data_IF_466179755848
#
_entry.id   IF_466179755848
#
_cell.length_a   1.000
_cell.length_b   1.000
_cell.length_c   1.000
_cell.angle_alpha   90.00
_cell.angle_beta   90.00
_cell.angle_gamma   90.00
#
_symmetry.space_group_name_H-M   'P 1'
#
loop_
_entity.id
_entity.type
_entity.pdbx_description
1 polymer ?
#
# COMPACT_ATOMS: atom_id res chain seq x y z
N UNK A 1 -16.16 2.03 23.92
CA UNK A 1 -15.85 0.57 23.28
C UNK A 1 -14.10 0.98 23.71
N UNK A 2 -13.30 0.14 23.84
CA UNK A 2 -11.63 0.08 24.16
C UNK A 2 -11.42 0.28 22.24
N UNK A 3 -10.53 1.24 22.12
CA UNK A 3 -10.00 1.72 20.43
C UNK A 3 -8.33 0.33 21.10
N UNK A 4 -8.63 -0.68 19.80
CA UNK A 4 -7.74 -1.93 20.20
C UNK A 4 -7.49 -2.32 18.66
N UNK A 5 -6.68 -2.40 17.62
CA UNK A 5 -6.54 -3.13 16.29
C UNK A 5 -7.46 -4.39 16.49
N UNK A 6 -7.84 -4.88 15.38
CA UNK A 6 -9.07 -5.78 15.16
C UNK A 6 -8.31 -7.23 14.42
N UNK A 7 -8.64 -8.24 14.91
CA UNK A 7 -8.28 -9.73 14.12
C UNK A 7 -9.87 -10.28 13.16
N UNK A 8 -9.89 -10.06 11.59
CA UNK A 8 -10.80 -10.82 11.21
C UNK A 8 -10.53 -12.12 10.30
N UNK A 9 -11.50 -12.63 9.93
CA UNK A 9 -11.42 -14.16 9.30
C UNK A 9 -12.51 -14.08 8.15
N UNK A 10 -11.31 -13.99 7.01
CA UNK A 10 -12.44 -13.38 5.69
C UNK A 10 -11.99 -14.99 4.93
N UNK A 11 -13.19 -15.51 4.60
CA UNK A 11 -13.24 -16.91 3.96
C UNK A 11 -12.80 -16.43 1.85
N UNK A 12 -12.18 -17.19 1.54
CA UNK A 12 -11.70 -17.61 0.49
C UNK A 12 -11.93 -18.47 -0.71
N UNK A 13 -12.07 -18.33 -1.93
CA UNK A 13 -12.51 -19.73 -2.51
C UNK A 13 -10.93 -19.96 -2.81
N UNK A 14 -10.34 -20.95 -2.67
CA UNK A 14 -9.37 -21.44 -3.15
C UNK A 14 -8.32 -21.63 -4.65
N UNK A 15 -7.33 -21.00 -5.28
CA UNK A 15 -6.82 -20.42 -6.26
C UNK A 15 -7.12 -22.27 -7.00
N UNK A 16 -6.79 -22.45 -8.28
CA UNK A 16 -7.18 -24.07 -8.74
C UNK A 16 -5.83 -24.12 -9.60
N UNK A 17 -4.90 -23.42 -8.80
CA UNK A 17 -3.66 -23.61 -9.19
C UNK A 17 -2.64 -25.23 -8.57
N UNK A 18 -1.76 -25.47 -9.09
CA UNK A 18 -0.93 -26.58 -8.28
C UNK A 18 0.22 -25.51 -8.35
N UNK A 19 0.89 -25.44 -6.92
CA UNK A 19 2.44 -25.34 -6.85
C UNK A 19 3.07 -26.42 -7.34
N UNK A 20 4.05 -25.51 -8.29
CA UNK A 20 5.07 -26.76 -9.01
C UNK A 20 5.91 -27.20 -7.52
N UNK A 21 6.41 -28.79 -7.89
CA UNK A 21 7.34 -28.81 -7.20
C UNK A 21 8.94 -28.82 -6.63
N UNK A 22 8.92 -28.26 -4.90
CA UNK A 22 10.06 -27.24 -5.12
C UNK A 22 9.72 -25.84 -4.88
N UNK A 23 8.84 -25.50 -5.33
CA UNK A 23 8.72 -23.80 -5.21
C UNK A 23 7.72 -23.61 -4.30
N UNK A 24 8.12 -22.70 -3.49
CA UNK A 24 7.38 -21.69 -2.49
C UNK A 24 6.24 -21.33 -3.23
N UNK A 25 5.10 -21.55 -2.50
CA UNK A 25 3.85 -20.39 -2.78
C UNK A 25 3.90 -19.30 -3.06
N UNK A 26 4.26 -18.40 -2.13
CA UNK A 26 4.79 -17.01 -2.64
C UNK A 26 5.29 -16.78 -3.61
N UNK A 27 6.25 -17.59 -4.04
CA UNK A 27 6.90 -17.85 -5.14
C UNK A 27 6.02 -17.72 -6.46
N UNK A 28 5.57 -19.02 -6.64
CA UNK A 28 4.40 -19.05 -7.60
C UNK A 28 3.59 -17.85 -7.73
N UNK A 29 2.76 -17.70 -6.34
CA UNK A 29 1.45 -16.56 -6.95
C UNK A 29 2.23 -15.09 -6.84
N UNK A 30 3.41 -15.60 -7.39
CA UNK A 30 3.96 -13.91 -7.89
C UNK A 30 5.12 -14.32 -9.38
N UNK A 31 4.11 -14.88 -10.13
CA UNK A 31 4.52 -15.66 -11.37
C UNK A 31 3.91 -15.35 -12.48
N UNK A 32 4.12 -15.58 -13.72
CA UNK A 32 3.32 -15.38 -15.28
C UNK A 32 2.41 -16.03 -15.13
N UNK A 33 2.36 -17.15 -14.54
CA UNK A 33 1.35 -17.95 -14.34
C UNK A 33 -0.05 -17.38 -13.77
N UNK A 34 0.43 -17.17 -12.51
CA UNK A 34 -0.74 -16.33 -11.32
C UNK A 34 -1.27 -15.49 -12.53
N UNK A 35 -0.48 -14.71 -12.69
CA UNK A 35 -0.83 -13.52 -13.77
C UNK A 35 -1.98 -13.88 -15.13
N UNK A 36 -1.61 -14.80 -15.56
CA UNK A 36 -2.44 -15.31 -16.50
C UNK A 36 -3.97 -16.18 -15.75
N UNK A 37 -3.63 -16.55 -14.54
CA UNK A 37 -4.93 -16.67 -14.08
C UNK A 37 -5.85 -16.05 -13.42
N UNK A 38 -5.36 -14.28 -13.18
CA UNK A 38 -5.86 -13.48 -12.25
C UNK A 38 -6.49 -13.18 -13.69
N UNK A 39 -6.23 -12.46 -14.49
CA UNK A 39 -6.29 -11.92 -15.94
C UNK A 39 -7.91 -12.74 -16.34
N UNK A 40 -7.88 -14.25 -16.66
CA UNK A 40 -8.71 -15.16 -16.96
C UNK A 40 -9.89 -15.39 -16.16
N UNK A 41 -9.51 -15.97 -14.85
CA UNK A 41 -10.69 -16.08 -13.56
C UNK A 41 -11.14 -14.91 -12.72
N UNK A 42 -10.30 -14.14 -12.55
CA UNK A 42 -10.61 -12.89 -11.54
C UNK A 42 -10.28 -11.43 -12.14
N UNK A 43 -10.29 -11.11 -13.95
CA UNK A 43 -9.98 -10.44 -14.54
C UNK A 43 -11.55 -8.93 -14.87
N UNK A 44 -11.47 -7.94 -14.47
CA UNK A 44 -12.63 -7.07 -14.48
C UNK A 44 -12.20 -6.30 -15.87
N UNK A 45 -11.20 -5.59 -16.01
CA UNK A 45 -10.52 -4.75 -17.15
C UNK A 45 -9.28 -4.57 -17.66
N UNK A 46 -9.52 -4.37 -18.39
CA UNK A 46 -7.71 -4.35 -18.99
C UNK A 46 -7.67 -2.88 -19.45
N UNK A 47 -6.52 -1.99 -20.08
CA UNK A 47 -6.40 -1.03 -21.17
C UNK A 47 -4.87 -0.91 -21.57
N UNK A 48 -4.78 -0.36 -22.81
CA UNK A 48 -3.57 -1.02 -23.68
C UNK A 48 -1.83 0.25 -23.00
N UNK A 49 -2.39 0.82 -21.60
CA UNK A 49 -1.02 0.91 -20.75
C UNK A 49 -0.67 -0.07 -19.91
N UNK A 50 -1.46 -1.48 -19.76
CA UNK A 50 -1.09 -2.37 -19.71
C UNK A 50 -1.21 -2.29 -17.89
N UNK A 51 -2.63 -1.81 -17.54
CA UNK A 51 -3.25 -2.38 -16.42
C UNK A 51 -4.21 -2.95 -16.24
N UNK A 52 -4.38 -3.57 -15.46
CA UNK A 52 -5.62 -4.63 -15.24
C UNK A 52 -5.98 -4.71 -13.57
N UNK A 53 -7.02 -4.12 -13.93
CA UNK A 53 -8.32 -4.25 -12.65
C UNK A 53 -8.50 -5.93 -12.53
N UNK A 54 -8.49 -6.24 -10.92
CA UNK A 54 -8.99 -7.88 -11.05
C UNK A 54 -9.93 -7.95 -9.75
N UNK A 55 -10.42 -8.68 -9.49
CA UNK A 55 -11.10 -9.10 -7.91
C UNK A 55 -9.70 -9.56 -7.43
N UNK A 56 -9.78 -9.89 -5.91
CA UNK A 56 -8.71 -10.14 -5.08
C UNK A 56 -9.73 -12.12 -4.45
N UNK A 57 -9.34 -13.03 -5.54
CA UNK A 57 -9.19 -13.99 -5.31
C UNK A 57 -8.91 -14.80 -3.53
N UNK A 58 -7.90 -14.05 -2.82
CA UNK A 58 -7.12 -14.30 -1.68
C UNK A 58 -7.61 -12.75 -1.25
N UNK A 59 -9.04 -12.42 -0.76
CA UNK A 59 -9.30 -10.74 -0.58
C UNK A 59 -9.27 -10.91 1.11
N UNK A 60 -9.24 -9.29 1.41
CA UNK A 60 -8.67 -8.78 2.43
C UNK A 60 -10.57 -8.48 2.82
N UNK A 61 -11.32 -8.22 2.77
CA UNK A 61 -12.64 -8.52 2.52
C UNK A 61 -13.57 -8.52 1.70
N UNK A 62 -14.95 -9.13 2.32
CA UNK A 62 -15.96 -9.60 1.18
C UNK A 62 -16.80 -8.57 0.63
N UNK A 63 -16.89 -7.49 1.58
CA UNK A 63 -17.73 -6.14 1.26
C UNK A 63 -17.45 -5.24 0.10
N UNK A 64 -16.09 -5.60 -0.21
CA UNK A 64 -15.44 -4.42 -1.45
C UNK A 64 -13.76 -4.88 -1.52
N UNK A 65 -13.48 -6.18 -2.30
CA UNK A 65 -11.99 -6.01 -2.74
C UNK A 65 -11.21 -5.88 -3.79
N UNK A 66 -10.64 -4.71 -4.75
CA UNK A 66 -9.89 -5.29 -6.02
C UNK A 66 -8.92 -4.54 -5.90
N UNK A 67 -7.77 -4.93 -7.25
CA UNK A 67 -6.47 -4.03 -7.19
C UNK A 67 -6.68 -3.83 -8.42
N UNK A 68 -5.76 -2.72 -8.72
CA UNK A 68 -5.20 -2.33 -10.00
C UNK A 68 -3.34 -2.86 -10.23
N UNK A 69 -3.16 -3.19 -11.01
CA UNK A 69 -1.89 -3.66 -11.00
C UNK A 69 -1.29 -3.03 -12.74
N UNK A 70 -0.19 -2.91 -12.32
CA UNK A 70 0.67 -3.02 -13.95
C UNK A 70 1.49 -4.34 -14.19
N UNK A 71 0.73 -4.81 -15.41
CA UNK A 71 1.10 -6.11 -15.94
C UNK A 71 1.92 -6.17 -17.00
N UNK A 72 3.36 -6.08 -16.56
CA UNK A 72 4.51 -5.98 -17.30
C UNK A 72 5.06 -7.61 -17.84
N UNK A 73 4.12 -8.26 -17.38
CA UNK A 73 4.49 -10.20 -17.65
C UNK A 73 5.11 -10.61 -18.85
N UNK A 74 4.45 -10.09 -19.55
CA UNK A 74 4.79 -10.56 -21.26
C UNK A 74 5.81 -9.35 -21.62
N UNK A 75 6.08 -8.21 -21.00
CA UNK A 75 7.22 -7.37 -21.65
C UNK A 75 8.60 -6.87 -21.22
N UNK A 76 8.54 -7.22 -19.86
CA UNK A 76 9.74 -7.35 -18.82
C UNK A 76 9.97 -8.42 -18.34
N UNK A 77 10.70 -8.99 -18.55
CA UNK A 77 11.16 -10.32 -18.11
C UNK A 77 12.13 -10.37 -17.26
N UNK A 78 12.98 -9.43 -17.01
CA UNK A 78 13.78 -8.40 -15.81
C UNK A 78 13.25 -8.61 -14.31
N UNK A 79 12.96 -9.45 -13.41
CA UNK A 79 12.63 -8.94 -12.42
C UNK A 79 12.90 -7.95 -11.69
N UNK A 80 14.30 -7.30 -11.74
CA UNK A 80 14.31 -6.13 -11.27
C UNK A 80 14.55 -4.83 -12.18
N UNK A 81 14.48 -5.33 -13.59
CA UNK A 81 13.92 -3.45 -14.25
C UNK A 81 12.30 -3.44 -14.64
N UNK A 82 11.38 -4.39 -13.45
CA UNK A 82 10.12 -3.86 -13.25
C UNK A 82 10.04 -2.66 -12.42
N UNK A 83 8.81 -1.60 -12.95
CA UNK A 83 8.56 -0.63 -11.57
C UNK A 83 7.99 -1.32 -10.05
N UNK A 84 8.58 -1.08 -9.22
CA UNK A 84 7.84 -1.33 -7.88
C UNK A 84 7.38 -0.63 -7.29
N UNK A 85 7.16 0.94 -7.78
CA UNK A 85 6.44 1.88 -7.16
C UNK A 85 5.78 2.86 -8.55
N UNK A 86 4.37 3.45 -8.16
CA UNK A 86 4.35 4.36 -9.34
C UNK A 86 5.16 5.26 -10.16
N UNK A 87 5.74 6.05 -9.16
CA UNK A 87 6.65 7.33 -9.59
C UNK A 87 7.82 6.67 -10.86
N UNK A 88 8.20 5.17 -10.73
CA UNK A 88 8.86 4.39 -11.67
C UNK A 88 7.69 4.26 -12.99
N UNK A 89 6.51 4.36 -13.13
CA UNK A 89 5.71 3.72 -14.19
C UNK A 89 5.91 5.20 -15.57
N UNK A 90 5.67 4.44 -16.54
CA UNK A 90 5.59 6.00 -17.76
C UNK A 90 4.66 6.90 -17.54
N UNK A 91 5.01 8.18 -17.62
CA UNK A 91 3.56 9.25 -17.54
C UNK A 91 1.96 8.79 -18.30
N UNK A 92 1.95 8.40 -19.21
CA UNK A 92 1.22 7.47 -19.67
C UNK A 92 0.07 6.85 -18.83
N UNK A 93 1.11 5.51 -18.35
CA UNK A 93 0.45 4.89 -17.70
C UNK A 93 -0.17 5.23 -16.56
N UNK A 94 0.98 6.38 -15.32
CA UNK A 94 0.36 7.04 -14.45
C UNK A 94 -0.71 7.70 -14.43
N UNK A 95 -1.07 8.78 -15.84
CA UNK A 95 -2.18 9.51 -16.14
C UNK A 95 -3.50 8.42 -16.06
N UNK A 96 -3.58 7.81 -16.74
CA UNK A 96 -4.26 6.32 -16.39
C UNK A 96 -4.71 5.43 -15.24
N UNK A 97 -4.02 5.78 -14.39
CA UNK A 97 -4.14 4.97 -13.37
C UNK A 97 -4.20 5.76 -12.18
N UNK A 98 -3.74 7.45 -12.63
CA UNK A 98 -4.69 8.14 -11.52
C UNK A 98 -6.08 8.39 -11.36
N UNK A 99 -6.36 8.69 -13.14
CA UNK A 99 -8.06 8.20 -13.28
C UNK A 99 -8.65 7.50 -12.94
N UNK A 100 -8.22 6.12 -12.96
CA UNK A 100 -8.73 4.76 -12.46
C UNK A 100 -8.62 4.97 -10.96
N UNK A 101 -7.71 5.26 -10.17
CA UNK A 101 -8.06 5.82 -8.51
C UNK A 101 -8.69 6.63 -8.61
N UNK A 102 -8.82 7.56 -8.92
CA UNK A 102 -10.18 8.63 -8.48
C UNK A 102 -11.51 8.16 -8.68
N UNK A 103 -11.41 7.39 -10.15
CA UNK A 103 -13.33 6.91 -10.02
C UNK A 103 -13.59 6.04 -8.87
N UNK A 104 -12.34 4.74 -8.23
CA UNK A 104 -13.03 3.90 -7.66
C UNK A 104 -12.91 4.36 -6.37
N UNK A 105 -12.00 5.14 -6.14
CA UNK A 105 -12.44 5.93 -4.98
C UNK A 105 -13.98 6.73 -4.66
N UNK A 106 -14.06 7.64 -5.79
CA UNK A 106 -15.33 8.29 -5.88
C UNK A 106 -16.34 7.03 -5.44
N UNK A 107 -16.56 5.96 -6.42
CA UNK A 107 -17.44 4.59 -6.47
C UNK A 107 -17.12 4.62 -5.11
N UNK A 108 -16.35 4.20 -3.93
CA UNK A 108 -16.20 3.40 -2.71
C UNK A 108 -17.13 4.66 -2.01
N UNK A 109 -17.29 6.07 -1.96
CA UNK A 109 -17.64 6.83 -0.87
C UNK A 109 -18.96 7.18 -1.10
N UNK A 110 -19.58 6.70 -2.68
CA UNK A 110 -20.78 6.84 -2.69
C UNK A 110 -21.72 5.53 -2.09
N UNK A 111 -21.00 4.42 -2.65
CA UNK A 111 -21.65 2.93 -2.24
C UNK A 111 -21.05 2.56 -0.41
N UNK A 112 -20.64 3.54 0.10
CA UNK A 112 -20.28 3.71 1.61
C UNK A 112 -20.39 5.09 2.26
N UNK A 113 -21.57 5.96 2.16
CA UNK A 113 -21.51 7.23 2.62
C UNK A 113 -21.31 7.55 3.97
N UNK A 114 -21.24 6.51 4.70
CA UNK A 114 -21.25 6.79 6.58
C UNK A 114 -20.15 5.95 6.92
N UNK A 115 -19.08 6.94 7.19
CA UNK A 115 -18.07 6.64 8.03
C UNK A 115 -18.20 5.80 9.38
N UNK A 116 -18.99 5.42 9.94
CA UNK A 116 -19.92 4.92 10.69
C UNK A 116 -20.23 3.55 10.48
N UNK A 117 -20.65 3.31 9.32
CA UNK A 117 -21.13 1.93 9.01
C UNK A 117 -19.74 1.24 8.27
N UNK A 118 -18.78 1.67 7.59
CA UNK A 118 -17.56 1.61 7.02
C UNK A 118 -15.86 1.71 6.73
N UNK A 119 -15.09 1.53 7.17
CA UNK A 119 -14.03 1.92 7.00
C UNK A 119 -13.11 1.42 5.53
N UNK A 120 -13.00 2.47 4.87
CA UNK A 120 -12.24 2.38 3.65
C UNK A 120 -11.20 2.69 3.65
N UNK A 121 -9.92 2.25 2.36
CA UNK A 121 -9.23 2.29 1.81
C UNK A 121 -9.36 2.20 0.96
N UNK A 122 -7.86 3.18 0.20
CA UNK A 122 -6.81 3.05 -1.41
C UNK A 122 -5.74 2.78 -1.38
N UNK A 123 -4.65 2.16 -1.41
CA UNK A 123 -3.12 2.45 -1.51
C UNK A 123 -2.75 1.59 -2.05
N UNK A 124 -1.24 2.02 -2.17
CA UNK A 124 -0.03 1.67 -2.65
C UNK A 124 0.46 0.69 -1.93
N UNK A 125 1.10 -0.50 -1.73
CA UNK A 125 1.47 -1.37 -1.55
C UNK A 125 3.20 -1.78 -2.07
N UNK A 126 4.14 -1.27 -2.21
CA UNK A 126 5.85 -1.71 -2.55
C UNK A 126 6.61 -2.38 -2.03
N UNK A 127 6.58 -3.63 -2.84
CA UNK A 127 8.06 -4.74 -2.26
C UNK A 127 9.09 -4.14 -3.57
N UNK A 128 9.72 -3.15 -2.20
CA UNK A 128 11.42 -2.67 -3.07
C UNK A 128 12.09 -3.66 -2.95
N UNK A 129 13.28 -3.59 -3.57
CA UNK A 129 13.95 -4.43 -4.12
C UNK A 129 15.03 -5.31 -3.33
N UNK A 130 15.35 -5.05 -1.97
CA UNK A 130 16.42 -5.36 -1.52
C UNK A 130 16.91 -7.17 -0.95
N UNK A 131 15.64 -7.99 -1.08
CA UNK A 131 16.11 -9.21 -1.37
C UNK A 131 16.94 -9.83 -2.24
N UNK A 132 18.16 -10.31 -2.02
CA UNK A 132 18.67 -11.32 -2.65
C UNK A 132 17.71 -12.40 -3.50
N UNK A 133 17.77 -12.07 -4.79
CA UNK A 133 16.67 -13.10 -6.08
C UNK A 133 16.92 -14.28 -5.41
N UNK A 134 18.01 -15.07 -4.53
CA UNK A 134 18.79 -15.66 -4.28
C UNK A 134 18.06 -16.77 -2.99
N UNK A 135 17.62 -15.55 -2.08
CA UNK A 135 16.24 -15.75 -0.65
C UNK A 135 15.32 -16.28 -1.14
N UNK A 136 15.74 -17.78 -0.08
CA UNK A 136 14.03 -18.31 -0.03
C UNK A 136 12.51 -17.68 0.00
N UNK A 137 11.43 -17.53 -0.84
CA UNK A 137 9.99 -16.75 -0.93
C UNK A 137 10.57 -15.30 -1.49
N UNK A 138 11.34 -15.29 -2.25
CA UNK A 138 11.49 -13.56 -3.41
C UNK A 138 10.39 -13.77 -4.01
N UNK A 139 9.47 -13.04 -4.15
CA UNK A 139 8.24 -13.24 -5.45
C UNK A 139 9.42 -13.18 -6.61
N UNK A 140 9.04 -14.02 -7.87
CA UNK A 140 9.76 -13.76 -8.75
C UNK A 140 9.43 -12.74 -9.68
N UNK A 141 8.27 -12.43 -9.57
CA UNK A 141 7.85 -10.86 -10.17
C UNK A 141 7.22 -9.82 -9.08
N UNK A 142 8.01 -9.03 -9.36
CA UNK A 142 7.59 -7.60 -8.74
C UNK A 142 6.67 -7.00 -9.03
N UNK A 143 5.50 -6.44 -8.42
CA UNK A 143 4.29 -5.95 -9.24
C UNK A 143 3.80 -4.73 -8.20
N UNK A 144 3.88 -3.73 -8.58
CA UNK A 144 3.23 -2.67 -8.45
C UNK A 144 1.88 -2.76 -8.43
N UNK A 145 1.30 -3.45 -7.32
CA UNK A 145 -0.41 -3.57 -6.77
C UNK A 145 -0.84 -1.79 -5.96
N UNK A 146 -1.99 -1.43 -6.94
CA UNK A 146 -2.79 -0.77 -5.92
C UNK A 146 -4.15 -1.36 -5.18
N UNK A 147 -4.57 -1.34 -4.10
CA UNK A 147 -5.62 -2.13 -3.55
C UNK A 147 -6.60 -0.91 -3.08
N UNK A 148 -8.10 -1.62 -2.86
CA UNK A 148 -9.32 -0.87 -3.21
C UNK A 148 -10.17 -1.65 -1.76
N UNK A 149 -10.59 -1.47 -1.17
CA UNK A 149 -11.24 -2.28 -0.18
C UNK A 149 -12.33 -1.25 1.04
N UNK A 150 -13.38 -1.47 1.33
CA UNK A 150 -14.67 -1.73 2.01
C UNK A 150 -14.42 -2.27 3.22
N UNK A 151 -14.61 -2.26 4.40
CA UNK A 151 -14.89 -3.07 5.90
C UNK A 151 -16.07 -2.91 6.41
N UNK A 152 -17.02 -3.64 6.43
CA UNK A 152 -18.29 -3.16 7.59
C UNK A 152 -17.59 -3.02 8.93
N UNK A 153 -18.19 -1.99 9.57
CA UNK A 153 -17.32 -1.71 10.86
C UNK A 153 -17.94 -2.39 12.35
N UNK A 154 -19.55 -2.98 11.44
CA UNK A 154 -20.17 -3.64 12.77
C UNK A 154 -19.21 -4.60 12.99
N UNK A 155 -18.88 -5.64 11.82
CA UNK A 155 -18.27 -6.75 11.64
C UNK A 155 -16.98 -6.58 12.36
N UNK A 156 -15.60 -5.31 12.20
CA UNK A 156 -14.50 -5.01 12.79
C UNK A 156 -15.20 -4.61 13.73
N UNK A 157 -16.42 -4.37 14.86
CA UNK A 157 -16.23 -4.22 16.30
C UNK A 157 -16.84 -5.38 17.28
N UNK A 158 -17.38 -6.37 16.07
CA UNK A 158 -17.48 -7.88 16.70
C UNK A 158 -16.32 -8.88 16.71
N UNK A 159 -15.71 -8.33 15.74
CA UNK A 159 -14.43 -8.90 15.55
C UNK A 159 -13.51 -8.94 17.00
N UNK A 160 -12.74 -10.09 17.11
CA UNK A 160 -11.37 -10.07 18.74
C UNK A 160 -10.79 -9.18 18.42
N UNK A 161 -10.18 -8.50 19.27
CA UNK A 161 -8.72 -7.86 19.33
C UNK A 161 -7.54 -8.35 19.13
N UNK A 162 -7.12 -7.88 17.70
CA UNK A 162 -5.68 -8.53 17.21
C UNK A 162 -4.67 -8.28 18.54
N UNK A 163 -3.79 -9.73 18.57
CA UNK A 163 -2.58 -9.49 19.41
C UNK A 163 -1.64 -7.84 19.16
N UNK A 164 -1.63 -7.43 19.92
CA UNK A 164 -0.31 -6.38 19.97
C UNK A 164 0.67 -6.82 19.29
N UNK A 165 1.41 -8.24 19.49
CA UNK A 165 2.72 -8.38 19.20
C UNK A 165 2.25 -9.47 17.90
N UNK A 166 1.30 -8.83 17.27
CA UNK A 166 1.69 -9.79 15.87
C UNK A 166 2.43 -8.84 14.83
N UNK A 167 3.05 -9.97 14.31
CA UNK A 167 4.30 -9.52 13.35
C UNK A 167 3.63 -8.18 12.09
N UNK A 168 2.54 -8.50 12.09
CA UNK A 168 1.96 -7.36 10.79
C UNK A 168 1.35 -5.97 11.14
N UNK A 169 1.45 -6.26 12.78
CA UNK A 169 1.07 -4.79 13.53
C UNK A 169 2.58 -4.18 13.97
N UNK A 170 3.33 -5.04 14.38
CA UNK A 170 4.44 -4.37 14.99
C UNK A 170 5.64 -3.90 14.17
N UNK A 171 5.24 -4.35 12.77
CA UNK A 171 6.62 -4.40 11.43
C UNK A 171 5.71 -2.90 10.84
N UNK A 172 4.99 -2.22 10.97
CA UNK A 172 4.01 -0.71 10.29
C UNK A 172 4.96 0.23 11.25
N UNK A 173 4.91 0.80 10.74
CA UNK A 173 5.86 2.53 10.54
C UNK A 173 5.66 2.99 12.14
N UNK A 174 5.01 3.04 12.92
CA UNK A 174 4.41 3.43 14.40
C UNK A 174 5.39 2.67 15.31
N UNK A 175 6.05 1.44 15.04
CA UNK A 175 7.13 1.08 15.76
C UNK A 175 8.52 1.09 15.06
N UNK A 176 8.62 2.13 14.18
CA UNK A 176 9.74 2.11 13.29
C UNK A 176 10.70 3.32 14.63
N UNK A 177 11.95 2.81 13.97
CA UNK A 177 13.36 4.22 14.69
C UNK A 177 12.88 5.25 14.34
N UNK A 178 11.98 5.52 12.59
CA UNK A 178 11.61 7.09 12.63
C UNK A 178 10.91 7.45 13.73
N UNK A 179 9.76 6.78 14.10
CA UNK A 179 8.86 7.01 15.20
C UNK A 179 9.46 6.97 16.42
N UNK A 180 10.55 6.31 17.06
CA UNK A 180 11.26 6.34 17.74
C UNK A 180 11.88 7.65 18.38
N UNK A 181 12.79 7.91 17.56
CA UNK A 181 13.55 8.65 17.62
C UNK A 181 14.47 9.75 16.59
N UNK A 182 13.37 9.78 15.25
CA UNK A 182 13.53 11.34 14.07
C UNK A 182 12.33 11.12 13.87
N UNK A 183 11.27 11.40 14.94
CA UNK A 183 9.85 12.11 14.68
C UNK A 183 9.78 13.39 14.56
N UNK A 184 10.41 14.15 14.84
CA UNK A 184 10.68 15.72 14.10
C UNK A 184 11.30 15.99 13.36
N UNK A 185 12.32 15.22 13.53
CA UNK A 185 13.44 15.72 12.14
C UNK A 185 12.91 14.94 10.65
N UNK A 186 11.75 14.37 10.64
CA UNK A 186 10.73 13.61 9.80
C UNK A 186 9.76 14.23 9.29
N UNK A 187 9.24 15.00 10.83
CA UNK A 187 7.92 15.90 10.32
C UNK A 187 8.14 17.20 9.66
N UNK A 188 9.77 18.11 10.11
CA UNK A 188 10.45 18.95 9.51
C UNK A 188 10.72 18.68 8.43
N UNK A 189 11.38 17.75 7.92
CA UNK A 189 11.40 17.14 6.61
C UNK A 189 10.21 17.62 5.55
N UNK A 190 9.14 16.73 6.00
CA UNK A 190 7.60 16.80 4.72
C UNK A 190 7.04 18.35 5.44
N UNK A 191 7.28 19.20 6.21
CA UNK A 191 6.73 20.57 5.92
C UNK A 191 7.36 21.20 4.97
N UNK A 192 8.41 20.99 4.90
CA UNK A 192 9.17 22.02 3.22
C UNK A 192 8.60 21.92 2.25
N UNK A 193 7.88 20.65 1.89
CA UNK A 193 7.35 19.92 0.91
C UNK A 193 6.17 21.22 0.34
N UNK A 194 5.94 21.82 -0.75
CA UNK A 194 4.73 22.09 -1.10
C UNK A 194 3.75 21.74 -1.74
N UNK A 195 3.15 21.43 -0.36
CA UNK A 195 1.45 21.01 -0.57
C UNK A 195 0.57 21.91 0.52
N UNK A 196 -0.15 21.88 -1.26
CA UNK A 196 -0.99 23.06 -1.12
C UNK A 196 -3.03 22.10 -0.84
N UNK A 197 -3.03 21.11 -1.23
CA UNK A 197 -3.81 20.16 -1.28
C UNK A 197 -3.73 19.25 0.03
N UNK A 198 -2.33 18.87 0.20
CA UNK A 198 -2.45 17.49 1.14
C UNK A 198 -1.92 18.54 2.87
N UNK A 199 -2.66 18.29 3.51
CA UNK A 199 -2.15 19.24 4.75
C UNK A 199 -1.90 18.49 5.86
N UNK A 200 -1.08 18.78 6.39
CA UNK A 200 -0.38 18.20 7.67
C UNK A 200 -1.75 17.86 8.68
N UNK A 201 -1.87 16.95 9.29
CA UNK A 201 -2.91 16.49 10.14
C UNK A 201 -2.68 16.79 11.34
N UNK A 202 -3.63 17.59 11.82
CA UNK A 202 -3.29 17.77 13.75
C UNK A 202 -3.11 16.27 14.16
N UNK A 203 -2.64 16.34 15.52
CA UNK A 203 -2.04 15.07 15.83
C UNK A 203 -3.34 14.51 16.74
N UNK A 204 -3.69 13.11 16.36
CA UNK A 204 -4.59 12.48 16.59
C UNK A 204 -5.85 12.40 16.37
N UNK A 205 -6.05 13.33 14.66
CA UNK A 205 -7.16 13.46 14.20
C UNK A 205 -7.38 12.37 13.07
N UNK A 206 -5.98 12.01 12.62
CA UNK A 206 -5.81 10.81 11.96
C UNK A 206 -6.70 9.42 12.36
N UNK A 207 -6.67 9.28 13.75
CA UNK A 207 -6.66 8.06 14.06
C UNK A 207 -8.12 7.47 13.49
N UNK A 208 -8.35 6.20 13.52
CA UNK A 208 -10.12 5.35 13.70
C UNK A 208 -10.33 5.14 15.05
N UNK A 209 -11.44 5.67 15.50
CA UNK A 209 -11.23 5.29 16.83
C UNK A 209 -11.71 3.87 17.50
N UNK A 210 -12.29 3.32 16.38
CA UNK A 210 -12.44 1.76 16.33
C UNK A 210 -11.32 1.14 16.97
N UNK A 211 -10.08 1.26 15.95
CA UNK A 211 -8.48 0.54 15.98
C UNK A 211 -7.84 0.75 16.82
N UNK A 212 -7.65 2.25 16.51
CA UNK A 212 -6.71 3.38 16.90
C UNK A 212 -5.98 3.58 16.20
N UNK A 213 -5.65 3.23 14.92
CA UNK A 213 -4.56 3.55 14.15
C UNK A 213 -4.91 4.43 12.88
N UNK A 214 -4.24 4.98 12.27
CA UNK A 214 -2.73 4.45 12.20
C UNK A 214 -1.90 5.76 13.44
N UNK A 215 -1.16 4.73 14.04
CA UNK A 215 0.02 5.18 15.42
C UNK A 215 1.06 6.14 15.20
N UNK A 216 1.01 7.46 14.87
CA UNK A 216 2.73 8.23 14.99
C UNK A 216 2.57 8.77 13.42
N UNK A 217 2.23 7.99 12.44
CA UNK A 217 2.80 8.31 10.93
C UNK A 217 2.41 9.60 10.76
N UNK A 218 3.10 10.08 9.60
CA UNK A 218 3.03 11.43 9.29
C UNK A 218 1.54 11.31 8.44
N UNK A 219 0.73 12.13 8.36
CA UNK A 219 -0.84 12.38 7.70
C UNK A 219 -1.06 13.58 7.26
N UNK A 220 -1.79 13.72 6.16
CA UNK A 220 -2.03 14.78 5.64
C UNK A 220 -3.91 14.74 5.27
N UNK A 221 -4.31 15.70 5.72
CA UNK A 221 -5.90 15.64 4.90
C UNK A 221 -5.83 16.33 4.03
N UNK A 222 -6.76 15.58 2.62
CA UNK A 222 -7.18 15.88 1.62
C UNK A 222 -8.39 17.44 1.58
N UNK A 223 -7.22 18.54 1.81
CA UNK A 223 -8.54 19.82 1.50
C UNK A 223 -9.15 19.88 -0.14
N UNK A 224 -10.16 20.22 0.42
CA UNK A 224 -11.74 19.46 -0.85
C UNK A 224 -11.84 18.04 -0.90
N UNK A 225 -11.80 17.36 -0.02
CA UNK A 225 -12.21 15.96 -0.33
C UNK A 225 -11.78 14.90 -1.47
N UNK A 226 -12.98 14.13 -1.81
CA UNK A 226 -12.81 13.54 -3.18
C UNK A 226 -13.32 14.65 -4.18
N UNK A 227 -13.21 15.65 -4.40
CA UNK A 227 -13.25 17.22 -5.47
C UNK A 227 -11.98 16.93 -5.63
N UNK A 228 -10.98 17.29 -5.06
CA UNK A 228 -9.71 17.37 -4.89
C UNK A 228 -8.77 15.89 -5.88
N UNK A 229 -9.29 14.86 -5.94
CA UNK A 229 -8.67 13.81 -6.47
C UNK A 229 -9.07 14.28 -7.63
N UNK A 230 -9.71 15.07 -8.61
CA UNK A 230 -9.91 15.16 -9.93
C UNK A 230 -8.94 16.03 -10.50
N UNK A 231 -8.05 16.64 -9.42
CA UNK A 231 -7.08 18.20 -9.85
C UNK A 231 -5.57 17.31 -9.65
N UNK A 232 -5.00 17.71 -11.03
CA UNK A 232 -3.93 16.84 -10.97
C UNK A 232 -2.73 17.14 -10.09
N UNK A 233 -3.04 18.00 -9.22
CA UNK A 233 -1.95 19.05 -8.46
C UNK A 233 -1.65 17.80 -7.12
N UNK A 234 -3.62 17.23 -6.43
CA UNK A 234 -3.40 16.27 -6.09
C UNK A 234 -2.24 14.97 -6.09
N UNK A 235 -2.12 14.86 -6.98
CA UNK A 235 -1.41 13.46 -7.42
C UNK A 235 0.05 13.86 -7.65
N UNK A 236 0.14 15.01 -7.93
CA UNK A 236 1.42 15.41 -7.80
C UNK A 236 1.64 15.66 -6.13
N UNK A 237 1.46 16.26 -5.35
CA UNK A 237 1.32 16.44 -4.14
C UNK A 237 1.58 14.62 -3.56
N UNK A 238 0.53 13.90 -4.22
CA UNK A 238 0.77 12.32 -3.48
C UNK A 238 1.91 11.93 -3.97
N UNK A 239 2.45 11.97 -4.99
CA UNK A 239 4.14 11.78 -5.79
C UNK A 239 4.74 12.35 -4.50
N UNK A 240 4.93 13.34 -4.37
CA UNK A 240 5.69 14.39 -3.84
C UNK A 240 6.46 13.70 -2.29
N UNK A 241 5.00 13.23 -1.52
CA UNK A 241 5.63 12.64 -0.64
C UNK A 241 5.84 11.30 -0.62
N UNK A 242 5.80 10.43 -1.43
CA UNK A 242 6.83 9.17 -1.81
C UNK A 242 7.98 9.44 -2.06
N UNK A 243 8.30 10.67 -2.82
CA UNK A 243 9.70 10.85 -3.19
C UNK A 243 10.45 11.84 -2.65
N UNK A 244 9.78 12.36 -1.14
CA UNK A 244 10.58 12.90 -0.10
C UNK A 244 10.63 11.89 1.37
N UNK A 245 9.48 10.61 0.96
CA UNK A 245 9.65 9.33 2.05
C UNK A 245 11.32 8.68 1.16
N UNK A 246 11.40 8.55 0.12
CA UNK A 246 12.39 7.56 -0.36
C UNK A 246 13.80 8.40 -0.69
N UNK A 247 13.84 9.91 -0.16
CA UNK A 247 15.37 10.61 -0.20
C UNK A 247 15.47 10.08 1.03
N UNK A 248 14.69 10.48 2.32
CA UNK A 248 14.56 10.37 3.17
C UNK A 248 15.76 9.38 4.02
N UNK A 249 14.75 8.14 3.43
CA UNK A 249 15.26 6.59 3.68
C UNK A 249 16.79 6.21 3.26
N UNK A 250 16.62 6.53 1.70
CA UNK A 250 17.63 6.37 1.03
C UNK A 250 19.35 7.40 1.96
N UNK A 251 19.16 8.22 2.40
CA UNK A 251 19.61 9.25 2.78
C UNK A 251 20.14 8.73 4.68
N UNK A 252 19.41 8.69 4.92
CA UNK A 252 19.42 7.48 6.10
C UNK A 252 20.40 6.76 6.15
N UNK A 253 20.06 5.57 4.89
CA UNK A 253 20.69 4.17 5.10
C UNK A 253 22.23 4.51 4.74
N UNK A 254 22.38 5.18 3.85
CA UNK A 254 23.72 6.26 3.45
C UNK A 254 24.32 6.04 4.60
N UNK A 255 24.09 7.10 5.50
CA UNK A 255 24.64 7.35 6.88
C UNK A 255 25.07 6.40 7.60
N UNK A 256 23.92 4.80 8.07
CA UNK A 256 23.99 4.21 8.81
C UNK A 256 25.23 3.10 7.70
N UNK A 257 24.93 2.97 6.36
CA UNK A 257 25.97 2.04 5.98
C UNK A 257 27.59 2.72 5.57
N UNK A 258 27.24 3.95 5.74
CA UNK A 258 29.07 4.78 5.76
C UNK A 258 28.65 6.04 6.21
N UNK A 259 29.95 5.89 7.38
CA UNK A 259 30.11 7.41 8.06
C UNK A 259 30.32 8.70 7.10
N UNK A 260 29.43 9.42 7.06
CA UNK A 260 29.54 10.54 6.47
C UNK A 260 29.83 10.36 5.10
N UNK A 261 28.19 9.24 4.39
CA UNK A 261 28.00 9.05 3.06
C UNK A 261 27.50 10.21 2.46
N UNK A 262 28.26 10.03 1.41
CA UNK A 262 28.03 11.17 0.35
C UNK A 262 26.33 11.31 -0.27
N UNK A 263 25.60 12.45 -0.69
CA UNK A 263 24.37 12.52 -1.13
C UNK A 263 24.14 11.58 -2.14
N UNK A 264 23.24 10.54 -2.10
CA UNK A 264 22.89 9.83 -2.83
C UNK A 264 22.59 10.70 -4.35
N UNK A 265 23.07 10.07 -5.67
CA UNK A 265 23.12 10.79 -7.00
C UNK A 265 21.78 11.29 -7.47
N UNK A 266 20.81 10.32 -7.29
CA UNK A 266 19.07 10.18 -7.62
C UNK A 266 18.25 10.79 -6.80
N UNK A 267 18.41 11.62 -5.99
CA UNK A 267 17.57 12.31 -4.70
C UNK A 267 16.48 13.63 -5.61
N UNK A 268 15.07 13.17 -5.20
CA UNK A 268 14.39 14.04 -5.64
C UNK A 268 14.12 15.74 -5.07
N UNK A 269 14.67 15.68 -3.91
CA UNK A 269 14.53 16.99 -2.88
C UNK A 269 16.27 17.38 -2.43
N UNK A 270 17.48 17.56 -2.98
CA UNK A 270 18.99 18.03 -2.86
C UNK A 270 18.87 18.70 -2.12
N UNK A 271 18.45 20.09 -1.98
CA UNK A 271 18.69 21.10 -1.11
C UNK A 271 17.59 21.11 0.39
N UNK A 272 16.66 20.30 0.46
CA UNK A 272 16.21 19.77 1.53
C UNK A 272 17.03 18.96 2.13
N UNK A 273 17.37 17.87 1.20
CA UNK A 273 18.08 16.70 1.87
C UNK A 273 19.53 17.21 3.01
N UNK A 274 20.00 18.48 1.99
CA UNK A 274 21.16 18.78 2.64
C UNK A 274 21.14 19.70 3.89
N UNK A 275 19.73 20.42 3.77
CA UNK A 275 19.68 21.62 5.13
C UNK A 275 19.14 21.00 6.14
N UNK A 276 18.25 19.46 5.96
CA UNK A 276 16.91 19.35 6.94
C UNK A 276 17.58 18.07 7.13
N UNK A 277 18.68 16.47 6.80
CA UNK A 277 19.21 15.79 7.00
C UNK A 277 20.66 15.49 7.13
N UNK A 278 21.31 15.85 6.46
CA UNK A 278 22.59 15.90 6.19
C UNK A 278 23.21 17.21 7.23
N UNK A 279 22.34 18.39 7.33
CA UNK A 279 23.10 19.15 8.45
C UNK A 279 22.52 18.94 9.50
N UNK A 280 21.94 17.71 9.89
CA UNK A 280 20.83 17.47 11.48
C UNK A 280 21.72 16.51 12.34
N UNK A 281 21.91 17.18 13.42
CA UNK A 281 22.65 16.47 14.32
C UNK A 281 21.66 15.52 14.93
N UNK A 282 20.56 15.41 14.71
CA UNK A 282 19.74 14.17 15.83
C UNK A 282 19.68 12.91 14.72
N UNK A 283 19.60 13.48 13.57
CA UNK A 283 19.61 12.74 12.20
C UNK A 283 21.16 11.46 12.22
N UNK A 284 22.14 12.79 12.32
CA UNK A 284 23.00 11.56 12.16
C UNK A 284 23.29 10.78 13.31
N UNK A 285 23.38 11.30 14.78
CA UNK A 285 23.44 10.51 15.62
C UNK A 285 22.63 9.25 16.07
N UNK A 286 20.92 9.34 15.76
CA UNK A 286 20.43 8.04 14.60
C UNK A 286 20.94 7.22 14.00
N UNK A 287 21.51 7.71 13.06
CA UNK A 287 21.91 7.05 12.03
C UNK A 287 23.16 6.42 12.45
N UNK A 288 24.28 6.80 13.44
CA UNK A 288 25.00 6.46 13.94
C UNK A 288 24.84 5.32 14.96
N UNK A 289 23.51 5.88 15.63
CA UNK A 289 22.98 4.65 17.23
C UNK A 289 22.85 3.24 16.25
N UNK A 290 22.01 3.36 14.83
CA UNK A 290 22.01 2.40 13.96
C UNK A 290 22.90 1.70 13.77
N UNK A 291 23.76 2.34 13.19
CA UNK A 291 25.14 1.52 13.15
C UNK A 291 25.61 1.16 13.63
N UNK A 292 26.30 1.78 14.32
CA UNK A 292 26.99 0.82 15.87
C UNK A 292 26.41 -0.41 16.28
N UNK A 293 25.22 -0.48 16.08
CA UNK A 293 24.34 -1.79 17.10
C UNK A 293 24.45 -2.57 15.50
N UNK A 294 23.92 -2.34 14.21
CA UNK A 294 24.86 -3.30 13.52
C UNK A 294 25.90 -4.33 13.54
N UNK A 295 27.08 -3.62 13.73
CA UNK A 295 28.30 -3.88 14.10
C UNK A 295 28.38 -5.22 15.43
N UNK A 296 27.55 -5.02 16.21
CA UNK A 296 27.41 -5.76 17.32
C UNK A 296 27.20 -6.53 18.16
N UNK A 297 25.59 -6.18 17.14
CA UNK A 297 24.61 -7.35 17.01
C UNK A 297 24.03 -8.08 15.42
N UNK A 298 24.28 -9.24 15.85
CA UNK A 298 24.20 -9.95 14.19
C UNK A 298 22.65 -9.98 14.27
N UNK A 299 21.91 -10.29 15.25
CA UNK A 299 20.81 -10.49 14.76
C UNK A 299 19.82 -9.09 14.48
N UNK A 300 19.93 -8.19 14.92
CA UNK A 300 19.64 -6.79 14.98
C UNK A 300 20.49 -5.92 13.21
N UNK A 301 21.35 -6.73 12.91
CA UNK A 301 22.02 -6.62 11.49
C UNK A 301 21.49 -7.24 10.11
N UNK A 302 20.60 -8.42 10.96
CA UNK A 302 20.01 -9.09 10.01
C UNK A 302 18.27 -8.77 9.30
N UNK A 303 17.94 -8.23 10.70
CA UNK A 303 16.70 -7.52 10.63
C UNK A 303 16.57 -6.29 10.04
N UNK A 304 17.69 -5.62 9.75
CA UNK A 304 17.89 -4.31 8.72
C UNK A 304 17.61 -4.55 7.56
N UNK A 305 16.54 -3.56 6.56
CA UNK A 305 15.68 -3.22 5.55
C UNK A 305 16.83 -1.80 4.83
N UNK A 306 18.27 -2.22 4.02
CA UNK A 306 18.31 -1.33 3.62
C UNK A 306 18.46 -0.38 2.68
N UNK A 307 16.68 -1.09 1.44
CA UNK A 307 15.81 -0.27 0.86
C UNK A 307 14.49 -0.12 1.24
N UNK A 308 14.22 0.81 0.96
CA UNK A 308 12.62 1.64 1.18
C UNK A 308 11.53 0.57 0.75
N UNK A 309 10.82 -0.57 1.61
CA UNK A 309 9.59 -1.03 1.60
C UNK A 309 8.42 -0.09 1.76
N UNK A 310 7.42 0.39 1.12
CA UNK A 310 6.40 1.49 2.09
C UNK A 310 4.61 0.63 1.66
N UNK A 311 3.74 1.50 2.74
CA UNK A 311 2.80 1.57 2.26
C UNK A 311 2.35 2.91 1.86
N UNK A 312 1.64 3.67 1.12
CA UNK A 312 0.96 4.58 0.98
C UNK A 312 -0.44 4.71 0.80
N UNK A 313 -1.21 5.38 1.35
CA UNK A 313 -2.70 4.93 1.51
C UNK A 313 -3.63 6.27 1.23
N UNK A 314 -4.82 6.54 0.60
CA UNK A 314 -5.36 6.85 1.39
C UNK A 314 -6.99 6.54 1.95
N UNK A 315 -7.55 7.06 2.89
CA UNK A 315 -8.15 6.30 3.79
C UNK A 315 -9.12 7.42 4.28
N UNK A 316 -10.55 6.86 4.78
CA UNK A 316 -11.09 8.22 5.04
C UNK A 316 -11.47 7.69 7.12
N UNK A 317 -11.18 8.67 7.61
CA UNK A 317 -11.55 8.82 9.09
C UNK A 317 -12.91 8.85 9.20
N UNK A 318 -13.13 8.90 10.81
CA UNK A 318 -14.40 8.29 11.09
C UNK A 318 -15.30 10.26 11.28
N UNK A 319 -15.02 11.35 10.69
CA UNK A 319 -15.90 12.45 9.98
C UNK A 319 -15.42 12.42 8.64
N UNK A 320 -15.38 11.37 8.26
CA UNK A 320 -15.89 11.67 6.58
C UNK A 320 -14.58 12.25 6.03
N UNK A 321 -13.20 12.47 6.80
CA UNK A 321 -12.41 13.50 5.76
C UNK A 321 -11.28 11.84 5.23
N UNK A 322 -10.92 12.67 3.92
CA UNK A 322 -10.17 11.90 3.33
C UNK A 322 -8.09 11.85 3.88
N UNK A 323 -7.97 11.05 4.20
CA UNK A 323 -6.42 11.14 4.70
C UNK A 323 -5.51 10.20 4.14
N UNK A 324 -4.17 11.06 3.42
CA UNK A 324 -3.52 10.40 3.30
C UNK A 324 -2.04 9.82 4.33
N UNK A 325 -1.46 8.83 4.51
CA UNK A 325 -0.33 8.63 4.65
C UNK A 325 0.53 7.78 4.38
N UNK A 326 1.50 7.50 4.63
CA UNK A 326 2.80 6.90 4.63
C UNK A 326 3.66 6.22 5.25
N UNK A 327 3.60 4.90 5.68
CA UNK A 327 4.38 3.55 6.30
C UNK A 327 5.56 3.27 5.53
N UNK A 328 6.92 3.40 6.10
CA UNK A 328 7.75 1.92 5.91
C UNK A 328 6.88 0.80 6.38
N UNK A 329 7.46 -0.32 5.62
CA UNK A 329 6.51 -1.34 5.12
C UNK A 329 7.11 -2.28 5.49
N UNK A 330 7.44 -3.69 6.20
CA UNK A 330 7.72 -5.26 5.81
C UNK A 330 6.87 -5.89 5.42
N UNK A 331 8.03 -6.84 3.87
CA UNK A 331 7.31 -7.95 3.57
C UNK A 331 6.43 -8.88 3.67
N UNK A 332 5.55 -8.91 3.37
CA UNK A 332 4.50 -10.21 3.87
C UNK A 332 3.29 -9.78 4.36
N UNK A 333 3.31 -8.34 4.83
CA UNK A 333 2.18 -8.06 5.83
C UNK A 333 1.03 -7.36 5.00
N UNK A 334 -0.02 -7.24 5.45
CA UNK A 334 -1.38 -6.54 4.62
C UNK A 334 -1.58 -5.02 5.26
N UNK A 335 -1.36 -4.36 3.83
CA UNK A 335 -1.76 -3.26 3.89
C UNK A 335 -2.96 -2.60 4.55
N UNK A 336 -3.58 -3.32 5.10
CA UNK A 336 -4.98 -3.27 6.15
C UNK A 336 -4.43 -2.87 7.77
N UNK A 337 -3.05 -3.16 7.84
CA UNK A 337 -2.10 -2.99 9.41
C UNK A 337 -2.37 -1.87 9.80
N UNK A 338 -1.82 -0.83 8.40
CA UNK A 338 -1.71 0.51 9.31
C UNK A 338 -3.06 1.72 9.18
N UNK A 339 -4.40 0.65 9.49
CA UNK A 339 -5.53 1.09 10.08
C UNK A 339 -5.69 0.06 11.12
N UNK A 340 -4.96 -0.66 11.48
CA UNK A 340 -5.17 -1.47 12.45
C UNK A 340 -5.98 -3.32 12.32
N UNK A 341 -6.37 -3.38 10.88
CA UNK A 341 -7.04 -4.09 11.11
C UNK A 341 -6.34 -5.90 10.25
N UNK A 342 -6.02 -6.91 11.20
CA UNK A 342 -5.41 -7.93 11.18
C UNK A 342 -6.35 -9.04 10.16
N UNK A 343 -5.93 -9.69 9.00
CA UNK A 343 -6.83 -10.14 8.11
C UNK A 343 -6.15 -11.57 8.23
N UNK A 344 -7.06 -12.80 8.62
CA UNK A 344 -6.69 -14.62 8.67
C UNK A 344 -7.58 -14.66 7.41
N UNK A 345 -6.66 -15.40 6.48
CA UNK A 345 -7.74 -15.97 5.37
C UNK A 345 -7.57 -17.00 5.64
N UNK A 346 -9.12 -17.67 5.38
CA UNK A 346 -9.48 -19.21 5.69
C UNK A 346 -10.09 -19.52 4.31
N UNK A 347 -9.64 -20.71 3.87
CA UNK A 347 -10.10 -21.73 2.55
C UNK A 347 -11.85 -22.00 2.81
N UNK A 348 -12.57 -21.65 2.42
CA UNK A 348 -14.22 -21.41 2.94
C UNK A 348 -14.72 -21.25 1.74
N UNK A 349 -14.92 -21.90 0.44
CA UNK A 349 -15.56 -21.88 -0.62
C UNK A 349 -17.39 -21.48 -0.52
N UNK A 350 -18.16 -22.16 0.92
CA UNK A 350 -19.23 -22.26 1.00
C UNK A 350 -19.23 -20.57 1.61
N UNK A 351 -19.03 -20.51 2.61
CA UNK A 351 -18.70 -18.98 2.96
C UNK A 351 -18.39 -17.50 2.20
N UNK A 352 -17.73 -18.23 1.39
CA UNK A 352 -17.24 -17.01 0.20
C UNK A 352 -18.39 -16.98 -1.03
N UNK A 353 -19.25 -18.24 -1.08
CA UNK A 353 -20.24 -17.86 -1.88
C UNK A 353 -21.03 -17.36 -1.52
N UNK A 354 -21.73 -17.21 -0.42
CA UNK A 354 -22.43 -16.10 0.33
C UNK A 354 -22.46 -14.83 -0.02
N UNK A 355 -20.58 -14.22 -0.23
CA UNK A 355 -20.84 -12.98 0.44
C UNK A 355 -20.49 -12.42 -1.66
N UNK A 356 -19.64 -13.42 -2.50
CA UNK A 356 -19.59 -13.28 -3.37
C UNK A 356 -20.04 -12.38 -4.40
N UNK A 357 -21.74 -12.52 -4.57
CA UNK A 357 -22.96 -12.36 -5.32
C UNK A 357 -22.94 -10.76 -5.18
N UNK A 358 -22.64 -10.42 -4.19
CA UNK A 358 -22.46 -8.61 -3.60
C UNK A 358 -21.27 -8.15 -4.13
N UNK A 359 -20.44 -8.77 -3.98
CA UNK A 359 -18.94 -8.46 -4.14
C UNK A 359 -18.83 -8.17 -5.13
N UNK A 360 -19.00 -8.69 -6.36
CA UNK A 360 -19.12 -9.36 -7.86
C UNK A 360 -20.18 -8.20 -8.57
N UNK A 361 -21.41 -7.81 -7.99
CA UNK A 361 -22.50 -6.78 -7.99
C UNK A 361 -21.24 -5.64 -8.47
N UNK A 362 -20.56 -4.75 -7.16
CA UNK A 362 -20.07 -3.55 -6.90
C UNK A 362 -18.98 -3.87 -7.94
N UNK A 363 -18.07 -4.54 -7.79
CA UNK A 363 -17.05 -4.39 -9.17
C UNK A 363 -17.17 -4.45 -10.58
N UNK A 364 -18.11 -5.25 -10.80
CA UNK A 364 -18.99 -4.91 -12.07
C UNK A 364 -19.50 -3.53 -12.37
N UNK A 365 -19.77 -2.82 -11.77
CA UNK A 365 -20.57 -1.40 -11.18
C UNK A 365 -19.23 -0.34 -11.32
N UNK A 366 -18.10 -0.52 -10.54
CA UNK A 366 -16.76 0.01 -10.95
C UNK A 366 -16.47 -0.31 -12.23
N UNK A 367 -16.29 -1.48 -12.92
CA UNK A 367 -15.35 -1.85 -13.80
C UNK A 367 -16.49 -1.06 -15.27
N UNK A 368 -17.61 -1.01 -15.25
CA UNK A 368 -18.61 0.07 -16.21
C UNK A 368 -18.17 1.20 -16.28
N UNK A 369 -18.34 2.20 -14.82
CA UNK A 369 -17.59 3.45 -14.59
C UNK A 369 -16.18 3.63 -15.36
N UNK A 370 -15.66 2.96 -15.15
CA UNK A 370 -14.12 2.91 -15.81
C UNK A 370 -14.39 2.88 -17.58
N UNK A 371 -14.77 1.83 -17.87
CA UNK A 371 -14.94 1.43 -19.31
C UNK A 371 -16.10 2.54 -20.30
N UNK A 372 -16.79 3.49 -19.15
CA UNK A 372 -17.98 5.01 -19.57
C UNK A 372 -16.73 6.11 -19.59
N UNK A 373 -15.37 5.92 -19.45
CA UNK A 373 -14.66 7.00 -18.90
C UNK A 373 -13.25 6.78 -19.48
N UNK A 374 -13.48 5.61 -20.46
CA UNK A 374 -12.28 5.36 -21.46
C UNK A 374 -11.33 5.25 -20.57
N UNK A 375 -10.77 3.84 -19.97
CA UNK A 375 -10.02 3.60 -19.15
C UNK A 375 -9.89 2.61 -19.06
N UNK A 376 -10.67 1.79 -19.99
CA UNK A 376 -10.01 -0.14 -20.89
C UNK A 376 -11.57 -0.49 -20.78
N UNK A 377 -11.53 -1.66 -21.20
CA UNK A 377 -12.72 -2.64 -21.91
C UNK A 377 -12.53 -3.62 -21.15
N UNK A 378 -13.88 -4.26 -20.39
CA UNK A 378 -14.26 -5.43 -19.61
C UNK A 378 -14.00 -6.47 -20.07
N UNK A 379 -13.53 -7.51 -19.45
CA UNK A 379 -12.77 -8.81 -19.31
C UNK A 379 -14.22 -9.88 -19.39
N UNK A 380 -14.46 -10.61 -20.52
CA UNK A 380 -15.09 -11.51 -20.03
C UNK A 380 -14.62 -12.71 -19.24
N UNK A 381 -15.06 -13.51 -18.32
CA UNK A 381 -13.90 -14.78 -17.79
C UNK A 381 -15.32 -15.96 -17.28
N UNK A 382 -15.21 -16.91 -16.67
CA UNK A 382 -16.07 -18.23 -16.65
C UNK A 382 -17.53 -17.50 -15.79
N UNK A 383 -17.38 -16.55 -15.52
CA UNK A 383 -18.08 -16.43 -14.22
C UNK A 383 -19.08 -14.90 -14.65
N UNK A 384 -18.53 -13.94 -15.52
CA UNK A 384 -18.93 -12.73 -15.98
C UNK A 384 -18.96 -12.22 -17.77
N UNK A 385 -19.77 -11.76 -17.85
CA UNK A 385 -19.52 -11.39 -19.79
C UNK A 385 -18.51 -10.03 -19.28
N UNK A 386 -18.02 -9.84 -20.48
CA UNK A 386 -17.42 -8.59 -20.90
C UNK A 386 -18.32 -7.20 -20.87
N UNK A 387 -19.02 -7.14 -20.88
CA UNK A 387 -20.52 -5.45 -20.92
C UNK A 387 -20.58 -5.54 -19.58
#
# INVERSE_FOLDING_TARGET
MQSCPREIVTPFRPIPLEVPDGMKPNEFFNSTENLNDLVHNNGLLQNPEGLLLYRKALGHSNAFDTSIIYNTSRSILDPLGRPVRRTQVPDAVKHVWNRMNQIIIEYLLEQYPDPDEALLLAGEASLDATWPLTSPGVPSIRMLHNHFMAFDKAELRAAPSADPHNPNLTDGGQNSLFQAYMREVYRNFFNELDLRILRPCQSGSCRIALTGYPQGLPSWEVTGGVAALKEVRFWQEYDAILKGFLDFYRVFFGQVSTRNSAMPRDVYFPDLVENKLLFDNDFLKTAKRVRDRCITDAKYANSIRWQPAFKQLIYRNDVGKLIVTISQNSIGNAITEVLGVVVKRSPDAEAYGRAEPALIEKLLAVRRRLAEADLGQGIATPYWGAD
#
